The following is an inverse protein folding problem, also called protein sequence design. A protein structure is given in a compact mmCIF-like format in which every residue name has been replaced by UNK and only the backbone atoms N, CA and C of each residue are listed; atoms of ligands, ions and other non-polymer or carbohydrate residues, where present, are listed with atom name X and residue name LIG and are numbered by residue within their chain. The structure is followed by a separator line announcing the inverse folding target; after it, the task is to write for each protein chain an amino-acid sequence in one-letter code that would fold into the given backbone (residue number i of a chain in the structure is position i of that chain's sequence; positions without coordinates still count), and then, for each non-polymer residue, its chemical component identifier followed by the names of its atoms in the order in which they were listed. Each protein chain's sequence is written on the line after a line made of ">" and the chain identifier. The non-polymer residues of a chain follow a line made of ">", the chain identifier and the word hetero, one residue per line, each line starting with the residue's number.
data_IF_319809530915
#
_entry.id   IF_319809530915
#
_cell.length_a   1.000
_cell.length_b   1.000
_cell.length_c   1.000
_cell.angle_alpha   90.00
_cell.angle_beta   90.00
_cell.angle_gamma   90.00
#
_symmetry.space_group_name_H-M   'P 1'
#
loop_
_entity.id
_entity.type
_entity.pdbx_description
1 polymer ?
#
# COMPACT_ATOMS: atom_id res chain seq x y z
N UNK A 1 10.80 6.17 -2.10
CA UNK A 1 11.54 7.19 -1.63
C UNK A 1 13.13 7.02 -1.84
N UNK A 2 13.40 5.99 -1.68
CA UNK A 2 15.02 5.38 -1.96
C UNK A 2 15.54 6.26 -3.40
N UNK A 3 14.99 5.96 -4.58
CA UNK A 3 14.89 6.75 -5.72
C UNK A 3 14.84 7.98 -5.83
N UNK A 4 14.20 8.85 -4.95
CA UNK A 4 14.56 10.57 -4.65
C UNK A 4 13.25 10.79 -5.60
N UNK A 5 12.60 10.22 -6.12
CA UNK A 5 11.18 10.32 -6.94
C UNK A 5 10.09 10.44 -6.51
N UNK A 6 9.60 10.43 -5.10
CA UNK A 6 8.42 10.77 -4.49
C UNK A 6 7.68 12.07 -5.20
N UNK A 7 8.03 12.95 -5.79
CA UNK A 7 7.62 14.38 -6.22
C UNK A 7 6.99 13.78 -7.22
N UNK A 8 7.57 13.24 -8.32
CA UNK A 8 6.76 12.76 -9.51
C UNK A 8 5.25 12.02 -10.01
N UNK A 9 4.91 12.68 -10.60
CA UNK A 9 3.61 12.36 -11.26
C UNK A 9 3.13 10.88 -10.89
N UNK A 10 4.25 9.83 -11.47
CA UNK A 10 4.08 8.28 -11.32
C UNK A 10 3.69 7.99 -9.55
N UNK A 11 4.86 8.70 -9.09
CA UNK A 11 4.57 8.36 -7.26
C UNK A 11 3.36 8.55 -6.92
N UNK A 12 2.65 10.11 -7.42
CA UNK A 12 1.75 10.48 -6.91
C UNK A 12 0.47 9.52 -6.93
N UNK A 13 0.56 9.44 -8.34
CA UNK A 13 -0.52 8.34 -8.96
C UNK A 13 -0.67 7.26 -8.00
N UNK A 14 0.82 6.28 -7.97
CA UNK A 14 0.72 4.76 -7.21
C UNK A 14 0.50 4.81 -5.55
N UNK A 15 0.55 6.26 -5.34
CA UNK A 15 0.15 6.16 -3.71
C UNK A 15 -1.26 6.57 -3.87
N UNK A 16 -1.84 7.28 -4.63
CA UNK A 16 -3.03 7.55 -4.75
C UNK A 16 -4.24 6.20 -5.04
N UNK A 17 -3.95 5.44 -6.11
CA UNK A 17 -4.33 4.34 -6.55
C UNK A 17 -4.15 3.38 -5.69
N UNK A 18 -3.14 2.90 -5.10
CA UNK A 18 -2.85 2.10 -3.48
C UNK A 18 -3.97 2.38 -2.49
N UNK A 19 -4.44 3.10 -2.24
CA UNK A 19 -5.12 3.65 -1.17
C UNK A 19 -7.01 3.13 -1.61
N UNK A 20 -7.15 3.40 -2.87
CA UNK A 20 -8.82 3.38 -3.82
C UNK A 20 -8.67 1.43 -4.24
N UNK A 21 -7.21 1.00 -4.41
CA UNK A 21 -7.07 -0.29 -4.22
C UNK A 21 -6.96 -1.45 -2.96
N UNK A 22 -6.26 -0.86 -2.01
CA UNK A 22 -7.09 -1.39 -0.67
C UNK A 22 -8.42 -1.51 0.06
N UNK A 23 -8.56 -0.18 -0.44
CA UNK A 23 -10.62 0.33 0.12
C UNK A 23 -11.62 -1.20 -1.17
N UNK A 24 -11.01 -0.68 -2.04
CA UNK A 24 -11.93 -1.86 -3.07
C UNK A 24 -11.59 -3.58 -2.59
N UNK A 25 -10.40 -3.62 -2.03
CA UNK A 25 -9.92 -5.05 -1.92
C UNK A 25 -10.76 -5.39 -0.51
N UNK A 26 -10.81 -4.68 0.57
CA UNK A 26 -11.01 -4.58 1.81
C UNK A 26 -12.49 -5.14 1.49
N UNK A 27 -13.14 -4.00 0.52
CA UNK A 27 -14.96 -4.24 0.44
C UNK A 27 -15.51 -5.56 -0.37
N UNK A 28 -15.00 -6.04 -0.88
CA UNK A 28 -14.67 -6.85 -1.75
C UNK A 28 -14.23 -7.85 -1.06
N UNK A 29 -13.79 -8.80 -0.29
CA UNK A 29 -13.58 -9.16 0.56
C UNK A 29 -14.20 -9.49 1.85
N UNK A 30 -14.64 -8.19 2.26
CA UNK A 30 -16.15 -8.38 3.31
C UNK A 30 -17.13 -8.59 2.52
N UNK A 31 -17.96 -8.56 1.75
CA UNK A 31 -18.49 -9.14 0.87
C UNK A 31 -18.64 -10.54 0.60
N UNK A 32 -17.15 -10.92 -0.11
CA UNK A 32 -17.30 -12.63 -0.05
C UNK A 32 -17.33 -13.49 1.27
N UNK A 33 -16.47 -12.52 2.61
CA UNK A 33 -16.48 -13.13 3.59
C UNK A 33 -17.94 -13.67 3.87
N UNK A 34 -18.76 -12.20 4.08
CA UNK A 34 -20.67 -12.43 4.32
C UNK A 34 -20.98 -13.51 3.80
N UNK A 35 -21.06 -14.00 2.03
CA UNK A 35 -21.63 -14.68 1.64
C UNK A 35 -20.99 -16.04 2.03
N UNK A 36 -20.03 -16.18 2.10
CA UNK A 36 -19.14 -17.94 2.71
C UNK A 36 -19.58 -17.86 3.95
N UNK A 37 -19.82 -16.89 4.76
CA UNK A 37 -19.71 -17.20 6.65
C UNK A 37 -21.45 -17.01 7.02
N UNK A 38 -21.98 -16.31 6.11
CA UNK A 38 -23.39 -16.60 6.83
C UNK A 38 -24.16 -17.20 5.59
N UNK A 39 -23.73 -17.55 4.71
CA UNK A 39 -25.00 -18.18 3.27
C UNK A 39 -25.94 -17.52 2.98
N UNK A 40 -25.77 -15.94 3.33
CA UNK A 40 -26.84 -14.74 3.04
C UNK A 40 -26.81 -14.40 1.28
N UNK A 41 -27.71 -14.44 0.38
CA UNK A 41 -27.48 -14.23 -1.11
C UNK A 41 -27.30 -12.25 -0.90
N UNK A 42 -25.99 -11.84 -0.85
CA UNK A 42 -25.43 -10.42 -0.77
C UNK A 42 -26.46 -9.99 -1.72
N UNK A 43 -27.06 -8.78 -1.89
CA UNK A 43 -27.82 -7.86 -2.74
C UNK A 43 -26.54 -7.15 -3.68
N UNK A 44 -27.06 -6.68 -5.02
CA UNK A 44 -26.06 -5.26 -5.31
C UNK A 44 -26.18 -4.19 -4.65
N UNK A 45 -27.11 -3.97 -4.05
CA UNK A 45 -27.37 -2.68 -2.50
C UNK A 45 -26.67 -2.65 -1.44
N UNK A 46 -26.25 -4.09 -1.08
CA UNK A 46 -25.53 -4.50 0.03
C UNK A 46 -24.49 -4.08 -0.28
N UNK A 47 -23.70 -4.16 -1.31
CA UNK A 47 -22.27 -4.14 -1.98
C UNK A 47 -22.32 -2.96 -2.44
N UNK A 48 -22.88 -1.79 -2.95
CA UNK A 48 -22.84 -0.51 -3.21
C UNK A 48 -23.03 0.25 -2.01
N UNK A 49 -23.56 -0.30 -0.58
CA UNK A 49 -23.81 0.58 0.49
C UNK A 49 -22.93 0.30 0.80
N UNK A 50 -21.78 -1.13 0.73
CA UNK A 50 -20.53 -1.17 1.94
C UNK A 50 -19.43 -0.30 1.05
N UNK A 51 -19.13 -0.44 -0.17
CA UNK A 51 -18.16 0.41 -0.84
C UNK A 51 -18.64 1.87 -0.77
N UNK A 52 -19.64 2.30 -0.68
CA UNK A 52 -20.12 4.10 -0.33
C UNK A 52 -19.56 4.13 1.21
N UNK A 53 -19.98 3.22 1.74
CA UNK A 53 -19.53 3.29 3.07
C UNK A 53 -17.94 3.93 3.36
N UNK A 54 -17.41 2.87 2.89
CA UNK A 54 -16.50 2.43 3.38
C UNK A 54 -15.20 3.95 2.71
N UNK A 55 -15.85 4.33 0.93
CA UNK A 55 -15.13 5.52 0.65
C UNK A 55 -15.60 6.89 1.35
N UNK A 56 -16.66 6.59 2.03
CA UNK A 56 -16.84 7.77 2.87
C UNK A 56 -16.63 7.87 3.82
N UNK A 57 -16.59 7.17 5.07
CA UNK A 57 -15.80 6.81 6.08
C UNK A 57 -13.82 7.74 5.45
N UNK A 58 -13.63 6.87 4.57
CA UNK A 58 -12.06 7.41 4.09
C UNK A 58 -12.41 8.99 3.89
N UNK A 59 -13.11 9.59 3.03
CA UNK A 59 -13.09 10.96 3.04
C UNK A 59 -13.39 11.63 3.84
N UNK A 60 -14.27 11.24 4.91
CA UNK A 60 -14.16 12.23 6.07
C UNK A 60 -13.41 12.09 7.04
N UNK A 61 -12.60 11.27 7.16
CA UNK A 61 -11.37 10.65 8.26
C UNK A 61 -10.05 11.60 7.60
N UNK A 62 -10.08 11.58 5.94
CA UNK A 62 -9.66 12.92 5.36
C UNK A 62 -9.59 14.33 5.33
N UNK A 63 -10.48 14.46 5.29
CA UNK A 63 -11.39 15.97 5.79
C UNK A 63 -10.61 16.66 6.82
N UNK A 64 -11.49 15.69 7.85
CA UNK A 64 -10.82 15.21 9.22
C UNK A 64 -9.48 15.92 9.97
N UNK A 65 -9.10 15.19 9.34
CA UNK A 65 -7.35 14.84 9.20
C UNK A 65 -6.77 16.72 9.23
N UNK A 66 -7.21 16.62 8.25
CA UNK A 66 -6.22 18.02 7.64
C UNK A 66 -6.68 19.19 7.94
N UNK A 67 -7.97 19.06 9.29
CA UNK A 67 -8.06 20.28 9.85
C UNK A 67 -8.07 20.18 11.20
N UNK A 68 -7.74 18.65 11.78
CA UNK A 68 -7.40 18.36 12.92
C UNK A 68 -5.73 18.55 13.19
N UNK A 69 -5.11 17.78 12.30
CA UNK A 69 -3.91 17.56 12.72
C UNK A 69 -3.15 18.90 13.07
N UNK A 70 -2.94 20.01 11.87
CA UNK A 70 -2.52 20.45 12.17
C UNK A 70 -2.67 21.81 13.19
N UNK A 71 -3.92 21.59 13.18
CA UNK A 71 -4.17 22.64 14.65
C UNK A 71 -3.54 21.58 16.01
N UNK A 72 -3.46 20.83 15.60
CA UNK A 72 -3.01 20.13 17.26
C UNK A 72 -1.46 20.30 17.16
N UNK A 73 -0.72 20.02 16.00
CA UNK A 73 0.71 20.58 15.53
C UNK A 73 0.75 21.81 15.98
N UNK A 74 0.10 22.84 15.73
CA UNK A 74 0.35 24.58 16.60
C UNK A 74 0.31 24.30 18.50
N UNK A 75 -0.97 23.44 18.82
CA UNK A 75 -0.96 23.72 19.94
C UNK A 75 0.06 22.89 20.78
N UNK A 76 0.69 21.57 20.49
CA UNK A 76 1.75 21.10 20.77
C UNK A 76 2.92 22.09 20.69
N UNK A 77 2.96 23.12 19.76
CA UNK A 77 4.23 24.01 19.83
C UNK A 77 4.12 24.97 20.67
N UNK A 78 3.01 25.38 21.22
CA UNK A 78 3.10 26.73 22.40
C UNK A 78 3.36 26.23 23.42
N UNK A 79 3.16 24.84 23.54
CA UNK A 79 3.95 24.28 25.08
C UNK A 79 5.29 24.58 25.61
N UNK A 80 6.36 25.02 24.72
CA UNK A 80 7.38 25.69 25.32
C UNK A 80 8.60 24.55 26.11
N UNK A 81 7.64 23.10 25.75
CA UNK A 81 9.08 22.44 25.88
C UNK A 81 9.88 21.81 24.46
N UNK A 82 11.07 21.26 25.15
CA UNK A 82 12.12 20.84 24.15
C UNK A 82 11.51 20.21 22.81
N UNK A 83 11.20 21.21 21.89
CA UNK A 83 10.71 21.14 20.75
C UNK A 83 10.44 20.11 19.51
N UNK A 84 11.75 19.57 19.34
CA UNK A 84 12.07 18.80 18.71
C UNK A 84 11.47 17.03 19.19
N UNK A 85 12.10 16.12 20.19
CA UNK A 85 11.60 15.68 20.63
C UNK A 85 10.04 15.11 20.78
N UNK A 86 9.66 16.32 21.22
CA UNK A 86 7.74 16.24 20.85
C UNK A 86 7.11 16.51 20.05
N UNK A 87 7.52 16.95 19.02
CA UNK A 87 7.02 16.83 17.80
C UNK A 87 7.25 15.50 16.81
N UNK A 88 8.14 14.87 17.22
CA UNK A 88 8.54 13.25 16.89
C UNK A 88 7.73 12.33 17.31
N UNK A 89 7.59 12.87 18.67
CA UNK A 89 6.92 12.12 19.38
C UNK A 89 5.00 12.22 19.05
N UNK A 90 4.74 13.30 18.84
CA UNK A 90 3.27 13.57 18.26
C UNK A 90 3.58 13.18 16.90
N UNK A 91 4.46 13.09 16.17
CA UNK A 91 4.29 12.85 14.77
C UNK A 91 4.02 11.39 14.50
N UNK A 92 4.50 10.60 15.76
CA UNK A 92 4.23 8.96 15.85
C UNK A 92 2.51 8.60 16.20
N UNK A 93 2.32 9.26 17.51
CA UNK A 93 1.03 9.47 18.22
C UNK A 93 0.14 10.07 17.12
N UNK A 94 0.06 10.55 16.25
CA UNK A 94 -1.06 10.76 15.00
C UNK A 94 -0.98 9.78 14.24
N UNK A 95 0.32 8.86 13.59
CA UNK A 95 0.33 8.53 12.51
C UNK A 95 -0.03 6.97 13.05
N UNK A 96 0.11 6.40 14.72
CA UNK A 96 -0.38 5.22 14.77
C UNK A 96 -2.05 5.36 15.37
N UNK A 97 -2.05 6.47 16.17
CA UNK A 97 -3.86 6.81 16.29
C UNK A 97 -4.58 6.63 14.74
N UNK A 98 -4.43 7.55 13.95
CA UNK A 98 -4.96 7.30 12.59
C UNK A 98 -4.93 5.95 12.28
N UNK A 99 -3.87 5.03 11.99
CA UNK A 99 -3.90 3.81 11.55
C UNK A 99 -4.78 2.51 12.77
N UNK A 100 -4.60 2.76 13.80
CA UNK A 100 -5.94 1.72 14.67
C UNK A 100 -7.17 2.77 14.67
N UNK A 101 -7.29 3.96 14.37
CA UNK A 101 -8.61 4.20 14.18
C UNK A 101 -9.32 3.70 12.82
N UNK A 102 -8.46 3.49 11.53
CA UNK A 102 -8.62 3.08 10.45
C UNK A 102 -9.10 1.91 9.89
N UNK A 103 -8.15 0.99 11.04
CA UNK A 103 -8.39 -0.02 11.14
C UNK A 103 -9.59 -0.92 11.86
N UNK A 104 -10.27 0.06 12.65
CA UNK A 104 -11.44 -0.10 13.71
C UNK A 104 -12.65 0.33 12.66
N UNK A 105 -12.47 0.53 11.74
CA UNK A 105 -13.30 1.57 10.58
C UNK A 105 -13.20 0.41 9.56
N UNK A 106 -12.67 -0.67 9.61
CA UNK A 106 -12.55 -1.53 8.31
C UNK A 106 -12.03 -0.89 6.99
N UNK A 107 -10.87 -0.20 7.13
CA UNK A 107 -9.98 -0.09 6.52
C UNK A 107 -8.23 -0.62 6.38
N UNK A 108 -7.45 -0.38 5.81
CA UNK A 108 -6.07 -0.87 6.01
C UNK A 108 -5.63 -0.15 7.05
N UNK A 109 -4.47 -0.51 8.35
CA UNK A 109 -3.79 0.63 8.91
C UNK A 109 -3.05 1.52 8.31
N UNK A 110 -2.54 0.47 6.99
CA UNK A 110 -1.85 1.65 6.02
C UNK A 110 -2.16 3.05 5.42
N UNK A 111 -3.90 3.14 5.18
CA UNK A 111 -4.26 3.80 4.36
C UNK A 111 -4.56 5.03 5.75
N UNK A 112 -4.40 4.54 7.03
CA UNK A 112 -4.58 5.88 8.04
C UNK A 112 -3.91 6.45 8.31
N UNK A 113 -2.80 5.62 7.82
CA UNK A 113 -1.03 6.01 8.33
C UNK A 113 -0.56 7.17 7.25
N UNK A 114 -0.95 6.70 6.35
CA UNK A 114 -1.47 7.63 5.39
C UNK A 114 -2.02 8.96 5.03
N UNK A 115 -2.98 8.85 5.96
CA UNK A 115 -4.03 9.85 5.87
C UNK A 115 -3.18 11.09 7.05
N UNK A 116 -2.67 10.05 8.11
CA UNK A 116 -1.69 11.20 8.82
C UNK A 116 -1.10 11.91 8.44
N UNK A 117 0.14 11.33 7.42
CA UNK A 117 1.33 11.64 6.96
C UNK A 117 0.77 13.02 5.89
N UNK A 118 -0.39 12.80 5.16
CA UNK A 118 -0.78 13.77 4.32
C UNK A 118 -1.13 15.29 5.32
N UNK A 119 -1.66 14.94 6.40
CA UNK A 119 -1.97 16.16 7.11
C UNK A 119 -0.84 16.82 7.39
N UNK A 120 -0.32 15.86 8.07
CA UNK A 120 1.25 16.62 8.42
C UNK A 120 1.96 16.77 7.23
N UNK A 121 1.94 16.67 6.27
CA UNK A 121 2.76 17.49 4.80
C UNK A 121 2.62 18.83 4.91
N UNK A 122 1.28 19.36 5.34
CA UNK A 122 1.28 21.45 5.18
C UNK A 122 1.88 21.78 6.30
N UNK A 123 2.79 21.01 7.32
CA UNK A 123 3.18 21.25 8.46
C UNK A 123 4.33 22.49 8.39
N UNK A 124 4.59 23.39 9.13
CA UNK A 124 6.20 24.06 9.34
C UNK A 124 7.28 23.20 9.54
N UNK A 125 7.12 22.08 10.05
CA UNK A 125 8.09 21.19 10.73
C UNK A 125 8.06 19.45 10.02
N UNK A 126 7.82 19.69 8.88
CA UNK A 126 7.33 18.74 8.16
C UNK A 126 8.95 18.38 7.96
N UNK A 127 10.35 19.27 7.81
CA UNK A 127 11.67 18.88 7.53
C UNK A 127 11.90 18.15 8.40
N UNK A 128 11.83 18.04 10.08
CA UNK A 128 12.51 17.76 11.62
C UNK A 128 12.05 16.50 10.84
N UNK A 129 10.12 16.37 10.91
CA UNK A 129 9.60 15.21 10.74
C UNK A 129 10.03 13.80 9.65
N UNK A 130 10.55 14.64 8.92
CA UNK A 130 11.27 13.64 7.87
C UNK A 130 12.17 13.58 8.34
N UNK A 131 12.93 13.78 8.82
CA UNK A 131 14.26 13.14 8.81
C UNK A 131 14.27 12.21 10.22
N UNK A 132 13.21 12.09 11.08
CA UNK A 132 12.81 11.79 12.34
C UNK A 132 12.18 9.88 11.38
N UNK A 133 11.44 10.34 10.09
CA UNK A 133 10.71 9.47 9.76
C UNK A 133 11.59 8.71 8.83
N UNK A 134 13.09 9.01 8.52
CA UNK A 134 13.74 7.94 8.21
C UNK A 134 14.85 7.81 8.75
N UNK A 135 15.20 8.01 10.34
CA UNK A 135 15.54 7.25 10.62
C UNK A 135 14.72 5.88 11.43
N UNK A 136 13.60 6.11 11.61
CA UNK A 136 12.50 5.31 12.05
C UNK A 136 12.43 3.96 10.73
N UNK A 137 12.25 4.50 9.31
CA UNK A 137 12.26 3.78 8.25
C UNK A 137 13.61 2.31 7.73
N UNK A 138 14.72 3.09 8.32
CA UNK A 138 16.05 2.69 8.69
C UNK A 138 15.93 1.13 9.61
N UNK A 139 14.93 1.27 10.52
CA UNK A 139 14.65 0.44 11.17
C UNK A 139 13.56 -0.53 10.98
N UNK A 140 12.30 0.05 10.19
CA UNK A 140 11.18 -0.85 10.44
C UNK A 140 10.74 -1.31 8.65
N UNK A 141 11.69 -0.56 7.98
CA UNK A 141 12.03 -1.31 5.99
C UNK A 141 12.26 -2.92 6.41
N UNK A 142 13.76 -2.66 6.94
CA UNK A 142 14.15 -4.21 6.96
C UNK A 142 13.66 -5.04 7.87
N UNK A 143 12.85 -4.91 9.04
CA UNK A 143 12.12 -5.83 9.72
C UNK A 143 10.57 -6.26 9.00
N UNK A 144 10.16 -5.46 7.93
CA UNK A 144 9.28 -5.53 7.46
C UNK A 144 9.62 -6.93 6.40
N UNK A 145 10.30 -6.71 5.60
CA UNK A 145 11.16 -8.03 4.53
C UNK A 145 11.48 -8.92 5.54
N UNK A 146 11.99 -8.87 6.75
CA UNK A 146 12.54 -10.13 7.46
C UNK A 146 11.17 -10.75 7.89
N UNK A 147 10.14 -10.34 8.29
CA UNK A 147 8.59 -10.86 8.28
C UNK A 147 7.78 -10.99 7.66
N UNK A 148 7.53 -10.62 6.11
CA UNK A 148 7.27 -10.99 5.06
C UNK A 148 8.33 -12.10 4.61
N UNK A 149 9.08 -12.79 5.18
CA UNK A 149 9.65 -13.73 4.40
C UNK A 149 10.04 -14.74 5.26
N UNK A 150 10.09 -14.48 6.58
CA UNK A 150 9.80 -15.43 7.73
C UNK A 150 8.07 -16.22 7.50
N UNK A 151 7.04 -15.27 7.15
CA UNK A 151 6.09 -15.67 6.66
C UNK A 151 5.76 -17.12 5.50
N UNK A 152 6.92 -16.68 4.85
CA UNK A 152 6.86 -18.05 3.69
C UNK A 152 7.08 -19.21 4.50
N UNK A 153 6.24 -20.44 4.17
CA UNK A 153 6.41 -21.60 4.22
C UNK A 153 7.46 -22.69 3.50
N UNK A 154 8.67 -22.86 4.17
CA UNK A 154 10.07 -23.66 3.26
C UNK A 154 8.91 -24.61 2.51
N UNK A 155 8.25 -25.67 3.04
CA UNK A 155 7.65 -26.69 2.62
C UNK A 155 7.02 -26.55 1.89
N UNK A 156 6.05 -25.57 1.13
CA UNK A 156 5.36 -24.88 0.54
C UNK A 156 6.08 -25.10 -0.98
N UNK A 157 7.67 -24.43 -0.55
CA UNK A 157 7.97 -24.24 -1.64
C UNK A 157 8.87 -25.33 -2.34
N UNK A 158 8.91 -26.61 -1.56
CA UNK A 158 9.61 -27.51 -1.76
C UNK A 158 8.06 -28.91 -2.52
N UNK A 159 7.21 -28.63 -2.26
CA UNK A 159 6.35 -29.63 -2.38
C UNK A 159 5.07 -28.75 -3.24
N UNK A 160 5.20 -27.77 -3.24
CA UNK A 160 4.08 -26.90 -3.82
C UNK A 160 3.86 -27.02 -5.38
N UNK A 161 3.02 -26.91 -5.97
CA UNK A 161 2.36 -26.87 -7.48
C UNK A 161 3.01 -25.86 -7.73
N UNK A 162 4.32 -26.05 -8.33
CA UNK A 162 5.16 -24.80 -9.02
C UNK A 162 4.58 -24.51 -10.29
N UNK A 163 3.56 -24.63 -10.94
CA UNK A 163 2.78 -24.23 -12.15
C UNK A 163 1.88 -23.51 -11.76
N UNK A 164 1.19 -23.83 -10.64
CA UNK A 164 -0.27 -22.76 -9.70
C UNK A 164 1.03 -21.47 -9.31
N UNK A 165 2.03 -21.87 -8.57
CA UNK A 165 2.64 -20.55 -8.08
C UNK A 165 3.03 -19.47 -9.42
N UNK A 166 3.64 -20.39 -10.77
CA UNK A 166 4.14 -19.54 -11.91
C UNK A 166 2.87 -18.57 -12.25
N UNK A 167 1.81 -19.35 -12.64
CA UNK A 167 0.58 -19.29 -13.88
C UNK A 167 -0.14 -17.93 -12.79
N UNK A 168 -0.14 -18.02 -11.26
CA UNK A 168 -0.34 -16.97 -10.42
C UNK A 168 0.36 -15.60 -10.03
N UNK A 169 1.38 -16.03 -10.29
CA UNK A 169 2.53 -15.08 -9.81
C UNK A 169 2.50 -14.41 -11.76
N UNK A 170 2.73 -14.74 -12.65
CA UNK A 170 2.65 -14.12 -14.18
C UNK A 170 0.97 -13.12 -14.58
N UNK A 171 0.09 -13.45 -13.65
CA UNK A 171 -1.41 -13.42 -13.68
C UNK A 171 -1.44 -12.43 -12.74
N UNK A 172 -0.70 -12.10 -11.61
CA UNK A 172 -0.78 -10.90 -10.77
C UNK A 172 -0.22 -9.88 -11.23
N UNK A 173 1.44 -10.25 -11.90
CA UNK A 173 1.92 -9.17 -12.29
C UNK A 173 1.55 -8.50 -13.50
N UNK A 174 0.67 -9.31 -14.72
CA UNK A 174 0.20 -8.95 -15.99
C UNK A 174 -1.26 -7.95 -15.39
N UNK A 175 -2.18 -8.75 -14.79
CA UNK A 175 -3.16 -7.73 -14.43
C UNK A 175 -2.76 -6.41 -13.83
N UNK A 176 -2.04 -6.32 -13.14
CA UNK A 176 -1.37 -4.66 -12.47
C UNK A 176 -0.94 -3.81 -13.68
N UNK A 177 0.22 -4.69 -14.67
CA UNK A 177 0.66 -3.89 -16.01
C UNK A 177 -0.71 -3.39 -16.63
N UNK A 178 -1.29 -4.54 -16.78
CA UNK A 178 -2.35 -4.12 -18.08
C UNK A 178 -3.61 -3.16 -17.23
N UNK A 179 -4.07 -3.29 -16.24
CA UNK A 179 -4.84 -2.65 -15.64
C UNK A 179 -4.85 -1.60 -14.81
N UNK A 180 -3.68 -1.10 -14.44
CA UNK A 180 -2.94 0.01 -13.75
C UNK A 180 -1.99 0.89 -14.80
N UNK A 181 -1.34 -0.17 -15.39
CA UNK A 181 -0.32 0.56 -16.44
C UNK A 181 -0.17 1.06 -18.33
N UNK A 182 -1.20 -0.12 -18.50
CA UNK A 182 -1.82 0.84 -20.12
C UNK A 182 -2.64 2.11 -19.44
N UNK A 183 -3.62 2.24 -18.94
CA UNK A 183 -4.54 2.99 -18.71
C UNK A 183 -3.98 4.29 -18.29
N UNK A 184 -2.46 4.03 -17.51
CA UNK A 184 -2.08 5.51 -17.22
C UNK A 184 -1.17 5.69 -18.26
N UNK A 185 -0.36 4.76 -18.87
CA UNK A 185 0.10 5.36 -20.22
C UNK A 185 -0.45 5.89 -21.00
N UNK A 186 -1.71 5.56 -21.60
CA UNK A 186 -2.81 6.11 -22.33
C UNK A 186 -3.63 7.48 -22.30
N UNK A 187 -3.11 8.10 -20.98
CA UNK A 187 -3.69 8.90 -19.88
C UNK A 187 -2.88 9.95 -19.97
N UNK A 188 -1.59 9.81 -19.50
CA UNK A 188 -0.17 10.43 -19.31
C UNK A 188 0.60 10.90 -20.73
N UNK A 189 -0.18 10.02 -21.99
CA UNK A 189 0.71 9.86 -23.15
C UNK A 189 2.16 9.26 -23.32
N UNK A 190 3.05 9.05 -21.93
CA UNK A 190 3.73 8.34 -21.72
C UNK A 190 4.00 6.66 -21.08
N UNK A 191 4.41 6.03 -22.23
CA UNK A 191 4.29 4.05 -21.72
C UNK A 191 5.36 4.14 -20.76
N UNK A 192 6.97 5.22 -20.73
CA UNK A 192 7.80 5.05 -19.64
C UNK A 192 6.81 5.02 -18.38
N UNK A 193 6.00 6.15 -18.15
CA UNK A 193 5.28 7.09 -16.77
C UNK A 193 4.32 5.38 -16.58
N UNK A 194 3.82 4.94 -17.76
CA UNK A 194 2.65 4.15 -17.30
C UNK A 194 3.24 2.52 -17.00
N UNK A 195 4.26 2.26 -17.49
CA UNK A 195 5.13 0.68 -16.93
C UNK A 195 5.14 0.95 -15.81
N UNK A 196 6.07 2.00 -15.33
CA UNK A 196 6.13 2.33 -14.28
C UNK A 196 5.63 2.72 -13.05
N UNK A 197 4.04 3.16 -13.54
CA UNK A 197 2.63 2.74 -12.29
C UNK A 197 2.42 1.51 -12.07
N UNK A 198 2.28 0.74 -13.23
CA UNK A 198 2.04 -0.74 -13.56
C UNK A 198 3.19 -1.48 -12.31
N UNK A 199 4.18 -1.40 -12.39
CA UNK A 199 5.43 -1.82 -11.29
C UNK A 199 5.40 -1.61 -9.96
N UNK A 200 5.07 -0.19 -10.08
CA UNK A 200 4.98 0.55 -8.42
C UNK A 200 3.55 -0.67 -7.87
N UNK A 201 2.47 -0.69 -8.93
CA UNK A 201 1.60 -1.80 -8.14
C UNK A 201 1.15 -2.84 -7.93
N UNK A 202 2.48 -3.59 -8.33
CA UNK A 202 2.67 -5.12 -8.27
C UNK A 202 2.36 -5.69 -6.97
N UNK A 203 3.25 -5.14 -6.07
CA UNK A 203 3.41 -5.34 -4.69
C UNK A 203 1.90 -5.94 -4.25
N UNK A 204 1.58 -7.02 -3.75
CA UNK A 204 1.18 -7.37 -2.77
C UNK A 204 1.10 -7.42 -1.48
N UNK A 205 0.18 -6.41 -0.66
CA UNK A 205 0.69 -6.62 0.91
C UNK A 205 -0.10 -7.15 1.47
N UNK A 206 0.01 -6.57 2.88
CA UNK A 206 -0.51 -7.44 3.98
C UNK A 206 -2.07 -7.79 4.04
N UNK A 207 -2.86 -7.26 3.27
CA UNK A 207 -4.31 -7.56 2.66
C UNK A 207 -4.08 -8.45 2.34
N UNK A 208 -3.47 -9.52 1.33
CA UNK A 208 -3.27 -10.15 0.31
C UNK A 208 -3.08 -11.45 1.70
N UNK A 209 -2.42 -11.28 2.08
CA UNK A 209 -2.88 -12.64 3.45
C UNK A 209 -3.38 -12.53 4.27
N UNK A 210 -3.99 -11.39 4.73
CA UNK A 210 -4.97 -11.41 5.80
C UNK A 210 -5.71 -12.03 4.83
N UNK A 211 -6.65 -11.91 3.56
CA UNK A 211 -7.77 -12.72 2.88
C UNK A 211 -7.76 -14.03 2.62
N UNK A 212 -5.87 -14.28 2.51
CA UNK A 212 -5.56 -15.84 2.49
C UNK A 212 -5.75 -16.37 3.66
N UNK A 213 -5.39 -16.17 4.71
CA UNK A 213 -5.57 -16.56 5.77
C UNK A 213 -6.59 -16.80 6.49
N UNK A 214 -7.64 -15.73 6.18
CA UNK A 214 -9.57 -16.25 6.38
C UNK A 214 -9.75 -16.91 5.64
N UNK A 215 -9.69 -17.00 4.29
CA UNK A 215 -9.88 -18.03 3.40
C UNK A 215 -9.52 -19.61 3.67
N UNK A 216 -8.30 -19.57 4.47
CA UNK A 216 -7.74 -20.93 4.81
C UNK A 216 -8.77 -21.28 5.51
N UNK A 217 -8.86 -20.55 6.67
CA UNK A 217 -9.45 -20.57 8.16
C UNK A 217 -11.30 -20.81 8.14
N UNK A 218 -11.47 -20.34 7.37
CA UNK A 218 -13.18 -20.57 6.27
C UNK A 218 -13.49 -22.09 5.51
N UNK A 219 -11.92 -22.61 5.74
CA UNK A 219 -11.73 -23.75 4.21
C UNK A 219 -12.31 -23.55 2.95
N UNK A 220 -12.52 -22.06 2.93
CA UNK A 220 -12.33 -21.55 1.22
C UNK A 220 -11.45 -22.06 0.37
N UNK A 221 -10.48 -22.08 0.98
CA UNK A 221 -8.99 -22.34 -0.05
C UNK A 221 -8.51 -23.56 0.64
N UNK A 222 -8.54 -24.34 -0.46
CA UNK A 222 -7.53 -25.48 -0.30
C UNK A 222 -5.45 -24.89 0.13
N UNK A 223 -5.40 -26.00 0.82
CA UNK A 223 -3.53 -25.85 1.24
C UNK A 223 -2.42 -25.39 0.30
N UNK A 224 -3.34 -25.61 -0.89
CA UNK A 224 -1.89 -26.14 -2.49
C UNK A 224 -2.65 -24.49 -2.53
N UNK A 225 -3.27 -24.08 -2.45
CA UNK A 225 -4.18 -22.57 -3.23
C UNK A 225 -3.25 -21.58 -2.52
N UNK A 226 -3.55 -22.15 -1.13
CA UNK A 226 -3.09 -21.00 0.15
C UNK A 226 -1.57 -21.02 -0.13
N UNK A 227 -1.18 -22.02 0.24
CA UNK A 227 0.39 -21.59 -0.31
C UNK A 227 0.83 -21.02 -1.46
N UNK A 228 0.70 -21.82 -2.66
CA UNK A 228 0.86 -20.81 -3.66
C UNK A 228 0.04 -19.37 -3.86
N UNK A 229 -0.40 -19.05 -3.27
CA UNK A 229 -1.22 -17.28 -3.07
C UNK A 229 -0.17 -16.79 -2.54
N UNK A 230 0.29 -17.23 -0.78
CA UNK A 230 1.53 -16.30 -0.10
C UNK A 230 2.59 -16.47 -0.69
N UNK A 231 3.22 -17.62 -1.67
CA UNK A 231 4.32 -17.58 -2.50
C UNK A 231 4.31 -16.44 -3.79
N UNK A 232 2.78 -16.41 -4.37
CA UNK A 232 2.46 -15.19 -5.16
C UNK A 232 2.51 -13.83 -4.66
N UNK A 233 2.70 -13.80 -3.43
CA UNK A 233 2.21 -12.51 -2.78
C UNK A 233 3.88 -12.29 -2.23
N UNK A 234 4.54 -13.18 -1.72
CA UNK A 234 6.42 -12.96 -1.30
C UNK A 234 7.09 -12.28 -2.48
N UNK A 235 6.58 -13.25 -3.86
CA UNK A 235 7.30 -13.04 -4.93
C UNK A 235 6.97 -11.65 -5.52
N UNK A 236 5.62 -11.15 -5.83
CA UNK A 236 5.15 -9.97 -6.03
C UNK A 236 5.24 -8.67 -4.80
N UNK A 237 5.85 -8.95 -3.90
CA UNK A 237 6.10 -7.95 -3.26
C UNK A 237 8.03 -7.43 -3.27
N UNK A 238 8.30 -8.58 -3.57
CA UNK A 238 9.67 -7.92 -4.02
C UNK A 238 10.18 -7.90 -4.98
N UNK A 239 9.73 -8.12 -6.43
CA UNK A 239 10.05 -7.92 -7.88
C UNK A 239 9.83 -6.21 -7.89
N UNK A 240 8.86 -5.41 -7.40
CA UNK A 240 8.72 -3.99 -7.26
C UNK A 240 9.78 -3.06 -6.89
N UNK A 241 10.79 -3.11 -5.95
CA UNK A 241 11.93 -2.38 -6.43
C UNK A 241 12.77 -2.83 -7.42
N UNK A 242 13.61 -3.45 -7.84
CA UNK A 242 13.57 -3.83 -8.82
C UNK A 242 13.17 -4.02 -10.25
N UNK A 243 12.11 -4.06 -10.48
CA UNK A 243 11.54 -3.69 -11.84
C UNK A 243 11.83 -2.18 -11.92
N UNK A 244 11.35 -1.12 -11.08
CA UNK A 244 11.24 0.08 -11.00
C UNK A 244 13.15 0.66 -10.72
N UNK A 245 13.54 0.41 -9.90
CA UNK A 245 15.31 1.08 -9.90
C UNK A 245 15.65 0.46 -11.33
N UNK A 246 15.39 -0.41 -12.18
CA UNK A 246 15.99 -0.94 -13.70
C UNK A 246 15.39 0.06 -14.53
N UNK A 247 14.22 0.57 -14.39
CA UNK A 247 13.55 1.95 -15.10
C UNK A 247 14.14 2.83 -15.21
N UNK A 248 14.01 3.18 -13.84
CA UNK A 248 14.44 4.62 -13.83
C UNK A 248 16.54 4.63 -13.88
N UNK A 249 17.68 3.59 -14.21
CA UNK A 249 18.29 3.48 -14.62
C UNK A 249 18.58 3.76 -15.81
N UNK A 250 17.93 3.29 -16.33
CA UNK A 250 17.65 3.28 -18.18
C UNK A 250 17.21 4.09 -18.34
N UNK A 251 16.60 5.15 -18.03
CA UNK A 251 16.10 6.53 -18.35
C UNK A 251 17.29 7.22 -17.55
N UNK A 252 18.04 7.40 -17.04
CA UNK A 252 19.21 8.35 -16.60
C UNK A 252 20.40 7.99 -17.82
N UNK A 253 20.72 6.62 -18.11
CA UNK A 253 21.50 6.54 -19.51
C UNK A 253 21.35 6.66 -20.65
N UNK A 254 19.76 6.68 -20.82
CA UNK A 254 19.41 7.03 -22.64
C UNK A 254 19.70 8.39 -22.56
N UNK A 255 19.19 9.91 -21.41
CA UNK A 255 19.31 11.19 -21.16
C UNK A 255 21.41 12.00 -21.69
N UNK A 256 22.24 10.69 -20.68
CA UNK A 256 23.56 10.78 -20.90
C UNK A 256 23.84 10.44 -22.18
N UNK A 257 23.68 10.13 -23.04
CA UNK A 257 23.61 9.60 -24.41
C UNK A 257 23.10 10.47 -25.33
N UNK A 258 21.85 11.04 -25.12
CA UNK A 258 21.20 12.45 -25.83
C UNK A 258 22.33 13.26 -25.54
N UNK A 259 22.28 13.74 -24.27
CA UNK A 259 23.48 14.73 -24.13
C UNK A 259 25.21 15.11 -24.24
N UNK A 260 25.78 13.69 -24.81
CA UNK A 260 26.81 13.78 -25.47
C UNK A 260 26.88 13.65 -27.18
N UNK A 261 25.84 13.67 -27.30
CA UNK A 261 25.42 13.47 -29.25
C UNK A 261 25.41 15.41 -29.17
#
# INVERSE_FOLDING_TARGET
>A
DEMGRMGSTEAKIILGAAVIDDVLALSLASVIFTIVVTHVQVSTLDIILSLSKTLGVWLVLTAVSASVVPRLLDYVIKLKVDVGQLIEAFSLLVCFSYAAFSGTLGLSPLVGAFIAGMAIADSLYLDLIKDFVEKVELMFVPLFFVVMGASVDPQAILHGNFLLILVLCLVGVASKLIGCGLPAAYLLKDRTCGIRIGYGMISRGEIGLVIASVGATYGILPDEVYTALILMIFVTSLLPPFLLKRSYSNEAKTLEVIARD
#
